data_IF_345294344938
#
_entry.id   IF_345294344938
#
_cell.length_a   1.000
_cell.length_b   1.000
_cell.length_c   1.000
_cell.angle_alpha   90.00
_cell.angle_beta   90.00
_cell.angle_gamma   90.00
#
_symmetry.space_group_name_H-M   'P 1'
#
loop_
_entity.id
_entity.type
_entity.pdbx_description
1 polymer ?
#
# COMPACT_ATOMS: atom_id res chain seq x y z
N UNK A 1 73.27 1.69 9.77
CA UNK A 1 73.17 1.36 8.14
C UNK A 1 71.63 1.79 7.99
N UNK A 2 71.26 3.41 7.98
CA UNK A 2 69.82 3.46 7.73
C UNK A 2 69.61 3.67 6.02
N UNK A 3 68.59 2.88 5.16
CA UNK A 3 68.17 2.98 3.90
C UNK A 3 67.07 3.79 3.63
N UNK A 4 67.70 4.49 3.09
CA UNK A 4 66.57 5.89 2.74
C UNK A 4 65.41 5.92 1.76
N UNK A 5 64.41 5.70 1.75
CA UNK A 5 63.05 5.37 0.44
C UNK A 5 62.86 6.88 0.36
N UNK A 6 63.01 7.22 -1.20
CA UNK A 6 62.94 7.76 -2.02
C UNK A 6 61.53 7.84 -2.55
N UNK A 7 60.93 8.71 -1.91
CA UNK A 7 59.32 9.42 -2.12
C UNK A 7 59.45 9.78 -4.14
N UNK A 8 58.84 9.32 -5.21
CA UNK A 8 58.67 9.19 -6.21
C UNK A 8 57.66 10.23 -6.52
N UNK A 9 57.42 11.58 -6.34
CA UNK A 9 55.76 12.44 -6.74
C UNK A 9 55.99 12.18 -8.37
N UNK A 10 54.67 12.14 -9.29
CA UNK A 10 54.18 12.15 -10.28
C UNK A 10 54.10 13.32 -10.34
N UNK A 11 54.58 13.83 -11.95
CA UNK A 11 54.23 14.71 -12.42
C UNK A 11 53.08 15.56 -12.31
N UNK A 12 52.58 16.89 -12.32
CA UNK A 12 51.25 18.02 -13.01
C UNK A 12 51.12 17.61 -14.45
N UNK A 13 51.20 16.74 -14.85
CA UNK A 13 50.46 17.63 -16.72
C UNK A 13 48.96 18.30 -16.59
N UNK A 14 49.13 19.47 -16.61
CA UNK A 14 47.92 20.24 -16.94
C UNK A 14 47.28 19.95 -17.85
N UNK A 15 46.36 19.26 -18.58
CA UNK A 15 45.71 19.01 -19.89
C UNK A 15 44.13 19.45 -19.71
N UNK A 16 44.36 20.85 -20.12
CA UNK A 16 42.84 21.38 -20.23
C UNK A 16 41.69 20.90 -21.10
N UNK A 17 41.13 19.53 -21.08
CA UNK A 17 40.23 18.87 -21.69
C UNK A 17 38.99 19.04 -20.88
N UNK A 18 37.89 20.11 -21.44
CA UNK A 18 36.27 19.56 -20.97
C UNK A 18 36.09 17.99 -21.04
N UNK A 19 35.98 17.82 -20.18
CA UNK A 19 35.50 16.08 -19.63
C UNK A 19 33.83 16.49 -19.27
N UNK A 20 33.32 16.50 -20.72
CA UNK A 20 31.85 15.85 -20.34
C UNK A 20 31.81 14.93 -19.04
N UNK A 21 31.55 15.37 -18.43
CA UNK A 21 30.82 14.31 -16.76
C UNK A 21 30.20 13.06 -17.88
N UNK A 22 30.59 12.31 -18.07
CA UNK A 22 29.89 10.67 -18.33
C UNK A 22 29.21 10.21 -17.11
N UNK A 23 27.97 10.72 -17.15
CA UNK A 23 27.11 10.05 -15.69
C UNK A 23 27.73 8.42 -15.89
N UNK A 24 28.09 8.13 -14.76
CA UNK A 24 28.83 7.13 -14.49
C UNK A 24 27.24 6.47 -14.18
N UNK A 25 27.42 5.60 -15.40
CA UNK A 25 26.30 4.78 -15.22
C UNK A 25 26.42 3.58 -13.93
N UNK A 26 25.42 3.51 -13.36
CA UNK A 26 25.39 2.47 -12.36
C UNK A 26 25.70 1.24 -12.47
N UNK A 27 25.81 0.18 -11.45
CA UNK A 27 26.47 -1.37 -11.89
C UNK A 27 24.59 -1.57 -11.89
N UNK A 28 23.88 -2.28 -12.57
CA UNK A 28 22.49 -3.44 -12.44
C UNK A 28 22.28 -3.89 -11.13
N UNK A 29 23.41 -4.12 -9.77
CA UNK A 29 22.60 -4.20 -9.00
C UNK A 29 23.09 -3.15 -7.85
N UNK A 30 23.81 -2.44 -8.02
CA UNK A 30 23.69 -0.81 -7.74
C UNK A 30 22.67 -0.20 -7.33
N UNK A 31 22.11 -0.58 -8.78
CA UNK A 31 20.73 0.32 -8.82
C UNK A 31 19.61 -0.17 -8.10
N UNK A 32 19.00 -1.57 -8.95
CA UNK A 32 18.66 -2.50 -7.96
C UNK A 32 18.80 -2.49 -6.44
N UNK A 33 19.61 -2.38 -5.71
CA UNK A 33 20.00 -1.99 -4.13
C UNK A 33 19.32 -0.55 -4.00
N UNK A 34 19.82 0.60 -4.73
CA UNK A 34 19.47 1.92 -4.37
C UNK A 34 17.63 1.75 -4.61
N UNK A 35 17.00 1.07 -5.07
CA UNK A 35 15.65 1.48 -5.54
C UNK A 35 14.83 0.58 -4.63
N UNK A 36 15.58 -0.33 -4.22
CA UNK A 36 14.97 -1.17 -2.65
C UNK A 36 15.60 -0.83 -1.20
N UNK A 37 16.51 0.11 -0.93
CA UNK A 37 16.40 1.00 -0.17
C UNK A 37 15.62 2.34 -0.02
N UNK A 38 15.06 2.35 -0.88
CA UNK A 38 13.70 3.84 -0.53
C UNK A 38 12.34 3.36 -0.33
N UNK A 39 12.06 2.06 -0.80
CA UNK A 39 10.63 1.58 -0.95
C UNK A 39 10.65 0.20 -1.44
N UNK A 40 10.04 -0.74 -0.39
CA UNK A 40 9.29 -1.93 -1.41
C UNK A 40 9.13 -2.17 -2.64
N UNK A 41 9.58 -2.88 -3.33
CA UNK A 41 9.43 -3.72 -4.70
C UNK A 41 8.68 -5.11 -4.52
N UNK A 42 7.46 -5.34 -5.84
CA UNK A 42 7.45 -6.44 -5.93
C UNK A 42 8.87 -6.91 -6.94
N UNK A 43 8.38 -8.29 -6.93
CA UNK A 43 9.55 -8.74 -8.10
C UNK A 43 9.55 -8.17 -9.62
N UNK A 44 8.34 -8.70 -9.57
CA UNK A 44 8.02 -8.02 -10.89
C UNK A 44 8.14 -6.66 -11.46
N UNK A 45 7.53 -5.87 -10.25
CA UNK A 45 7.68 -3.84 -10.21
C UNK A 45 9.63 -3.58 -10.48
N UNK A 46 10.04 -4.54 -9.49
CA UNK A 46 11.51 -4.19 -9.76
C UNK A 46 12.32 -4.89 -11.08
N UNK A 47 11.49 -6.05 -11.94
CA UNK A 47 11.99 -6.53 -13.16
C UNK A 47 12.16 -4.96 -13.47
N UNK A 48 10.84 -5.05 -14.10
CA UNK A 48 10.12 -3.64 -14.98
C UNK A 48 10.82 -2.61 -14.78
N UNK A 49 11.80 -2.27 -13.87
CA UNK A 49 12.04 -0.99 -13.53
C UNK A 49 13.32 -1.03 -13.62
N UNK A 50 14.34 -2.24 -14.22
CA UNK A 50 15.75 -2.09 -14.47
C UNK A 50 15.38 -2.67 -16.11
N UNK A 51 14.56 -3.24 -16.84
CA UNK A 51 14.47 -3.57 -18.06
C UNK A 51 14.00 -1.79 -18.58
N UNK A 52 13.14 -0.98 -18.09
CA UNK A 52 12.95 0.09 -18.05
C UNK A 52 14.69 1.01 -18.04
N UNK A 53 15.54 0.57 -17.74
CA UNK A 53 16.75 1.34 -17.49
C UNK A 53 17.71 0.76 -18.86
N UNK A 54 17.15 0.04 -19.43
CA UNK A 54 17.77 -1.01 -20.41
C UNK A 54 19.03 -1.49 -20.01
N UNK A 55 18.82 -2.38 -18.83
CA UNK A 55 19.91 -3.22 -18.43
C UNK A 55 19.46 -4.93 -19.05
N UNK A 56 20.43 -5.87 -19.31
CA UNK A 56 20.34 -6.84 -20.06
C UNK A 56 19.12 -8.07 -19.28
N UNK A 57 18.24 -8.48 -19.73
CA UNK A 57 17.42 -9.46 -18.57
C UNK A 57 17.95 -10.60 -17.93
N UNK A 58 19.04 -11.07 -18.91
CA UNK A 58 19.89 -12.22 -18.00
C UNK A 58 20.31 -11.87 -16.49
N UNK A 59 21.53 -10.78 -16.98
CA UNK A 59 21.60 -10.09 -15.55
C UNK A 59 20.45 -9.64 -14.37
N UNK A 60 19.64 -9.45 -15.59
CA UNK A 60 18.06 -8.88 -14.49
C UNK A 60 17.86 -9.90 -13.69
N UNK A 61 17.37 -11.11 -14.67
CA UNK A 61 17.17 -12.50 -13.57
C UNK A 61 18.02 -12.91 -13.07
N UNK A 62 18.97 -13.00 -13.07
CA UNK A 62 20.46 -12.83 -12.31
C UNK A 62 20.33 -12.70 -10.91
N UNK A 63 20.06 -11.18 -10.71
CA UNK A 63 20.45 -10.08 -9.71
C UNK A 63 18.82 -10.45 -9.21
N UNK A 64 17.72 -10.66 -9.49
CA UNK A 64 16.58 -11.14 -8.81
C UNK A 64 16.63 -11.90 -8.24
N UNK A 65 16.65 -13.03 -8.86
CA UNK A 65 17.23 -14.39 -8.41
C UNK A 65 18.34 -14.80 -6.76
N UNK A 66 19.16 -14.13 -7.13
CA UNK A 66 20.22 -13.57 -5.87
C UNK A 66 19.41 -12.66 -4.78
N UNK A 67 18.86 -11.50 -5.21
CA UNK A 67 17.41 -10.67 -3.97
C UNK A 67 16.68 -11.97 -3.45
N UNK A 68 16.58 -13.00 -4.00
CA UNK A 68 14.71 -13.59 -3.26
C UNK A 68 15.68 -14.37 -2.96
N UNK A 69 16.91 -15.21 -3.06
CA UNK A 69 17.28 -15.68 -2.31
C UNK A 69 17.69 -15.03 -1.00
N UNK A 70 18.50 -14.07 -1.07
CA UNK A 70 18.56 -13.53 0.31
C UNK A 70 18.35 -12.83 0.84
N UNK A 71 16.75 -13.11 0.03
CA UNK A 71 15.40 -12.51 1.26
C UNK A 71 15.75 -10.66 1.07
N UNK A 72 16.01 -10.26 0.29
CA UNK A 72 15.52 -9.05 0.13
C UNK A 72 14.67 -8.30 -0.72
N UNK A 73 14.23 -9.91 -1.87
CA UNK A 73 13.01 -9.62 -2.72
C UNK A 73 11.66 -10.74 -1.89
N UNK A 74 10.85 -9.97 -1.89
CA UNK A 74 9.78 -11.28 -1.04
C UNK A 74 8.05 -10.81 -1.55
N UNK A 75 7.25 -11.74 -2.29
CA UNK A 75 6.18 -11.06 -2.57
C UNK A 75 5.04 -11.01 -1.89
N UNK A 76 5.39 -12.00 -0.54
CA UNK A 76 4.12 -11.97 -0.11
C UNK A 76 4.70 -11.03 1.34
N UNK A 77 5.75 -10.79 1.48
CA UNK A 77 6.07 -9.48 2.81
C UNK A 77 5.39 -8.46 1.97
N UNK A 78 5.83 -8.23 0.60
CA UNK A 78 5.22 -7.26 -0.26
C UNK A 78 3.52 -6.63 -0.32
N UNK A 79 3.02 -7.82 -0.66
CA UNK A 79 1.60 -7.80 -0.52
C UNK A 79 0.76 -7.62 0.97
N UNK A 80 1.24 -8.38 1.73
CA UNK A 80 1.05 -7.75 2.82
C UNK A 80 1.06 -6.72 3.56
N UNK A 81 2.05 -6.47 3.20
CA UNK A 81 2.41 -4.66 3.90
C UNK A 81 1.80 -3.36 2.60
N UNK A 82 1.55 -4.08 1.41
CA UNK A 82 1.08 -2.77 0.65
C UNK A 82 -0.75 -3.33 0.45
N UNK A 83 -1.38 -4.49 0.91
CA UNK A 83 -2.38 -4.81 1.85
C UNK A 83 -2.80 -3.74 2.95
N UNK A 84 -1.85 -4.00 3.92
CA UNK A 84 -2.47 -3.47 5.13
C UNK A 84 -2.45 -1.65 4.71
N UNK A 85 -1.41 -1.40 4.66
CA UNK A 85 -1.37 0.31 3.89
C UNK A 85 -2.89 0.46 2.93
N UNK A 86 -2.97 -0.18 2.54
CA UNK A 86 -4.14 0.13 1.28
C UNK A 86 -5.69 0.07 2.36
N UNK A 87 -6.04 -1.30 3.31
CA UNK A 87 -6.94 -1.75 4.09
C UNK A 87 -7.27 -0.37 5.37
N UNK A 88 -5.98 0.29 5.51
CA UNK A 88 -5.66 1.38 6.59
C UNK A 88 -6.14 2.96 5.83
N UNK A 89 -6.07 2.98 4.53
CA UNK A 89 -6.25 3.89 3.82
C UNK A 89 -7.74 4.31 3.83
N UNK A 90 -8.53 2.72 3.83
CA UNK A 90 -10.14 2.61 4.19
C UNK A 90 -10.24 2.27 2.38
N UNK A 91 -8.94 1.33 1.36
CA UNK A 91 -9.59 0.84 0.44
C UNK A 91 -10.61 -0.71 0.90
N UNK A 92 -11.10 -1.13 0.25
CA UNK A 92 -11.63 -2.76 0.17
C UNK A 92 -10.71 -3.22 -0.47
N UNK A 93 -11.65 -4.39 -0.64
CA UNK A 93 -10.65 -5.84 -1.11
C UNK A 93 -10.82 -5.82 -2.65
N UNK A 94 -11.75 -5.24 -3.48
CA UNK A 94 -11.48 -4.78 -5.21
C UNK A 94 -10.25 -4.02 -5.30
N UNK A 95 -10.43 -3.42 -4.24
CA UNK A 95 -8.99 -2.05 -5.03
C UNK A 95 -7.39 -2.81 -4.79
N UNK A 96 -7.72 -3.04 -3.68
CA UNK A 96 -6.49 -4.24 -2.98
C UNK A 96 -5.98 -4.88 -4.44
N UNK A 97 -7.02 -5.83 -4.18
CA UNK A 97 -6.77 -7.07 -5.36
C UNK A 97 -6.05 -6.29 -6.64
N UNK A 98 -7.12 -5.08 -7.24
CA UNK A 98 -6.27 -4.34 -8.32
C UNK A 98 -5.22 -3.90 -8.28
N UNK A 99 -4.94 -3.32 -7.34
CA UNK A 99 -3.11 -2.76 -7.20
C UNK A 99 -2.39 -3.80 -6.76
N UNK A 100 -2.78 -4.96 -6.39
CA UNK A 100 -1.75 -5.69 -6.02
C UNK A 100 -1.14 -6.19 -7.38
N UNK A 101 -2.35 -6.99 -8.04
CA UNK A 101 -2.05 -7.30 -9.66
C UNK A 101 -1.33 -6.20 -10.66
N UNK A 102 -1.66 -4.80 -10.51
CA UNK A 102 -0.72 -3.98 -11.25
C UNK A 102 0.26 -3.78 -10.93
N UNK A 103 0.86 -4.33 -9.26
CA UNK A 103 2.51 -4.33 -9.44
C UNK A 103 3.01 -5.61 -9.86
N UNK A 104 1.97 -6.75 -10.42
CA UNK A 104 2.40 -7.71 -10.68
C UNK A 104 2.75 -8.73 -9.73
N UNK A 105 2.28 -9.08 -8.37
CA UNK A 105 1.97 -10.09 -8.11
C UNK A 105 1.31 -10.48 -8.11
N UNK A 106 1.70 -12.29 -8.07
CA UNK A 106 0.88 -13.64 -8.14
C UNK A 106 -0.34 -14.10 -7.91
N UNK A 107 -0.97 -14.40 -8.53
CA UNK A 107 -2.64 -14.33 -7.81
C UNK A 107 -2.74 -15.41 -6.49
N UNK A 108 -1.90 -16.29 -6.46
CA UNK A 108 -2.20 -17.47 -5.26
C UNK A 108 -1.45 -16.61 -4.14
N UNK A 109 -0.60 -15.90 -4.22
CA UNK A 109 -0.05 -14.52 -3.44
C UNK A 109 -1.07 -14.03 -2.46
N UNK A 110 -1.83 -13.11 -3.58
CA UNK A 110 -3.07 -12.33 -3.42
C UNK A 110 -3.78 -13.17 -3.04
N UNK A 111 -4.43 -13.57 -2.80
CA UNK A 111 -5.20 -15.24 -2.46
C UNK A 111 -4.92 -15.05 -0.52
N UNK A 112 -4.18 -15.40 -0.54
CA UNK A 112 -3.30 -15.61 0.57
C UNK A 112 -3.08 -14.79 1.44
N UNK A 113 -2.58 -13.55 1.08
CA UNK A 113 -2.88 -12.36 1.71
C UNK A 113 -4.08 -11.82 2.37
N UNK A 114 -5.16 -12.20 1.27
CA UNK A 114 -6.86 -11.45 1.68
C UNK A 114 -7.28 -12.51 2.98
N UNK A 115 -7.15 -13.76 2.78
CA UNK A 115 -7.23 -14.56 3.44
C UNK A 115 -6.68 -14.52 4.91
N UNK A 116 -5.55 -14.10 5.18
CA UNK A 116 -4.47 -13.71 6.28
C UNK A 116 -5.05 -12.22 7.09
N UNK A 117 -5.45 -11.66 5.82
CA UNK A 117 -6.30 -10.43 6.42
C UNK A 117 -7.46 -10.44 7.25
N UNK A 118 -8.22 -11.40 6.69
CA UNK A 118 -9.97 -11.78 7.26
C UNK A 118 -9.46 -12.55 8.58
N UNK A 119 -8.52 -13.08 8.66
CA UNK A 119 -8.27 -14.40 9.58
C UNK A 119 -8.13 -13.28 10.86
N UNK A 120 -6.84 -11.96 11.04
CA UNK A 120 -6.65 -11.37 12.11
C UNK A 120 -7.59 -10.33 11.97
N UNK A 121 -8.40 -9.95 11.23
CA UNK A 121 -9.79 -9.26 11.69
C UNK A 121 -10.62 -9.82 12.45
N UNK A 122 -10.76 -11.63 11.89
CA UNK A 122 -11.50 -12.25 13.50
C UNK A 122 -11.05 -12.05 14.22
N UNK A 123 -9.78 -12.52 14.51
CA UNK A 123 -8.84 -13.20 16.09
C UNK A 123 -9.38 -11.49 16.36
N UNK A 124 -9.12 -10.52 15.76
CA UNK A 124 -9.22 -8.83 16.56
C UNK A 124 -10.76 -8.42 17.28
N UNK A 125 -11.79 -9.08 16.70
CA UNK A 125 -12.75 -9.14 16.94
C UNK A 125 -13.09 -9.88 18.08
N UNK A 126 -12.92 -10.37 18.06
CA UNK A 126 -13.35 -11.98 19.59
C UNK A 126 -12.05 -11.49 20.99
N UNK A 127 -11.19 -10.64 20.26
CA UNK A 127 -10.45 -9.91 21.57
C UNK A 127 -11.14 -9.04 22.12
N UNK A 128 -11.76 -7.86 21.28
CA UNK A 128 -12.85 -7.00 21.82
C UNK A 128 -13.84 -6.76 22.39
N UNK A 129 -14.36 -8.45 22.05
CA UNK A 129 -15.86 -8.32 22.09
C UNK A 129 -16.84 -9.06 23.92
N UNK A 130 -16.31 -7.58 24.82
CA UNK A 130 -16.71 -7.97 26.41
C UNK A 130 -18.13 -7.18 26.04
N UNK A 131 -18.82 -7.23 25.02
CA UNK A 131 -19.74 -6.39 25.13
C UNK A 131 -20.85 -7.44 24.53
N UNK A 132 -22.39 -7.45 25.35
CA UNK A 132 -23.14 -8.62 24.98
C UNK A 132 -23.88 -8.98 23.72
N UNK A 133 -23.99 -10.25 23.73
CA UNK A 133 -24.35 -10.68 22.22
C UNK A 133 -25.95 -10.37 21.39
N UNK A 134 -25.90 -9.30 21.77
CA UNK A 134 -27.89 -9.32 21.47
C UNK A 134 -27.70 -7.98 20.49
N UNK A 135 -26.66 -7.59 19.44
CA UNK A 135 -26.87 -6.77 19.03
C UNK A 135 -25.83 -6.71 17.52
N UNK A 136 -26.60 -7.10 16.49
CA UNK A 136 -26.00 -7.16 15.16
C UNK A 136 -24.73 -8.14 14.83
N UNK A 137 -24.81 -8.53 13.89
CA UNK A 137 -24.07 -10.06 13.20
C UNK A 137 -22.69 -8.94 13.27
N UNK A 138 -21.59 -9.88 13.63
CA UNK A 138 -20.23 -8.90 13.80
C UNK A 138 -19.93 -8.29 12.16
N UNK A 139 -19.32 -7.19 12.34
CA UNK A 139 -19.11 -6.27 11.64
C UNK A 139 -17.86 -6.67 11.05
N UNK A 140 -18.19 -7.51 10.09
CA UNK A 140 -16.53 -8.04 9.00
C UNK A 140 -15.59 -6.84 9.12
N UNK A 141 -14.02 -6.94 9.42
CA UNK A 141 -13.43 -5.97 9.19
C UNK A 141 -13.50 -4.70 7.85
N UNK A 142 -13.77 -5.29 7.32
CA UNK A 142 -13.97 -4.58 5.91
C UNK A 142 -15.54 -3.83 5.92
N UNK A 143 -16.30 -4.07 6.69
CA UNK A 143 -17.40 -3.12 6.94
C UNK A 143 -16.89 -1.84 8.02
N UNK A 144 -16.03 -2.23 9.08
CA UNK A 144 -15.63 -1.11 9.70
C UNK A 144 -15.13 -0.31 9.35
N UNK A 145 -14.07 -1.13 8.53
CA UNK A 145 -13.26 -0.43 7.06
C UNK A 145 -13.97 1.11 6.43
N UNK A 146 -15.39 0.29 5.46
CA UNK A 146 -16.24 1.14 5.08
C UNK A 146 -16.75 2.01 5.70
N UNK A 147 -17.41 2.21 6.95
CA UNK A 147 -17.94 3.19 7.68
C UNK A 147 -17.31 4.06 8.01
N UNK A 148 -15.58 3.29 8.07
CA UNK A 148 -14.51 4.67 9.09
C UNK A 148 -14.67 5.86 7.93
N UNK A 149 -14.44 5.03 6.39
CA UNK A 149 -14.10 5.54 5.14
C UNK A 149 -15.12 6.84 4.86
N UNK A 150 -16.43 6.18 5.28
CA UNK A 150 -17.59 6.86 4.70
C UNK A 150 -17.53 8.04 5.98
N UNK A 151 -17.73 7.74 7.37
CA UNK A 151 -17.75 8.64 8.20
C UNK A 151 -16.70 10.21 8.12
N UNK A 152 -15.56 9.87 7.70
CA UNK A 152 -14.77 11.04 7.10
C UNK A 152 -15.35 11.67 6.19
N UNK A 153 -15.76 11.06 5.04
CA UNK A 153 -16.43 12.37 3.79
C UNK A 153 -17.83 12.30 4.08
N UNK A 154 -18.80 11.86 5.18
CA UNK A 154 -19.87 12.07 5.17
C UNK A 154 -20.02 13.61 5.97
N UNK A 155 -19.21 13.93 6.86
CA UNK A 155 -18.86 15.09 7.62
C UNK A 155 -18.53 16.26 6.42
N UNK A 156 -17.87 16.37 5.37
CA UNK A 156 -18.50 17.09 4.39
C UNK A 156 -19.60 17.23 3.34
N UNK A 157 -20.32 16.43 3.22
CA UNK A 157 -21.59 16.69 2.74
C UNK A 157 -22.61 17.12 3.38
N UNK A 158 -22.05 17.01 4.77
CA UNK A 158 -23.66 18.05 5.48
C UNK A 158 -24.35 18.93 4.91
N UNK A 159 -23.38 19.66 3.84
CA UNK A 159 -24.45 20.66 3.52
C UNK A 159 -24.97 20.53 1.84
N UNK A 160 -25.49 18.92 2.22
CA UNK A 160 -26.12 18.67 0.60
C UNK A 160 -27.55 18.68 1.13
N UNK A 161 -28.69 18.90 0.44
CA UNK A 161 -30.18 19.31 1.28
C UNK A 161 -30.80 17.93 1.00
N UNK A 162 -30.17 17.34 -0.48
CA UNK A 162 -30.87 16.28 -0.65
C UNK A 162 -30.16 15.16 -0.39
N UNK A 163 -31.48 14.41 0.60
CA UNK A 163 -30.73 13.21 1.35
C UNK A 163 -30.60 12.05 -0.22
N UNK A 164 -31.35 11.64 -0.88
CA UNK A 164 -30.95 10.85 -2.37
C UNK A 164 -29.81 11.22 -2.53
N UNK A 165 -29.32 11.89 -2.94
CA UNK A 165 -27.95 12.54 -3.65
C UNK A 165 -26.87 12.48 -2.53
N UNK A 166 -27.16 12.49 -1.21
CA UNK A 166 -26.10 12.29 0.03
C UNK A 166 -26.00 10.55 -0.21
N UNK A 167 -27.04 9.98 -0.60
CA UNK A 167 -27.02 8.62 -0.46
C UNK A 167 -25.99 8.10 -1.85
N UNK A 168 -26.44 8.70 -2.62
CA UNK A 168 -25.67 8.15 -4.27
C UNK A 168 -24.16 8.68 -4.30
N UNK A 169 -23.97 9.83 -3.88
CA UNK A 169 -22.80 10.32 -3.23
C UNK A 169 -21.91 9.26 -2.21
N UNK A 170 -22.18 8.88 -1.59
CA UNK A 170 -21.73 7.87 -0.66
C UNK A 170 -21.62 6.86 -1.59
N UNK A 171 -22.69 5.94 -1.60
CA UNK A 171 -22.39 4.89 -2.23
C UNK A 171 -20.99 4.55 -3.62
N UNK A 172 -21.66 6.21 -4.76
CA UNK A 172 -20.37 6.19 -5.66
C UNK A 172 -18.60 6.01 -4.85
N UNK A 173 -19.04 6.58 -3.84
CA UNK A 173 -17.64 7.33 -3.11
C UNK A 173 -16.83 5.75 -2.95
N UNK A 174 -17.80 4.93 -1.78
CA UNK A 174 -17.04 3.41 -1.31
C UNK A 174 -17.17 2.44 -2.50
N UNK A 175 -18.31 2.46 -3.70
CA UNK A 175 -17.92 1.72 -5.18
C UNK A 175 -16.65 2.12 -5.43
N UNK A 176 -15.95 3.08 -5.47
CA UNK A 176 -14.67 3.68 -6.07
C UNK A 176 -13.09 3.45 -5.30
N UNK A 177 -13.87 3.25 -3.98
CA UNK A 177 -13.09 2.36 -3.34
C UNK A 177 -12.68 1.05 -2.92
N UNK A 178 -13.40 0.47 -3.86
CA UNK A 178 -13.58 -1.11 -4.18
C UNK A 178 -14.36 -1.54 -2.97
N UNK A 179 -15.39 -1.60 -2.84
CA UNK A 179 -15.91 -1.98 -0.98
C UNK A 179 -17.27 -2.64 -2.33
N UNK A 180 -17.64 -3.73 -1.92
CA UNK A 180 -18.68 -4.91 -2.00
C UNK A 180 -20.02 -4.06 -2.09
N UNK A 181 -20.77 -3.82 -2.70
CA UNK A 181 -22.32 -3.51 -2.99
C UNK A 181 -22.83 -3.75 -1.44
N UNK A 182 -23.25 -4.84 -1.26
CA UNK A 182 -23.66 -5.37 0.14
C UNK A 182 -23.02 -4.76 1.11
N UNK A 183 -21.78 -4.04 1.05
CA UNK A 183 -20.77 -3.31 2.56
C UNK A 183 -21.07 -2.54 2.26
N UNK A 184 -21.48 -1.83 1.54
CA UNK A 184 -21.70 -0.31 0.72
C UNK A 184 -22.80 0.15 1.09
N UNK A 185 -23.65 -0.10 1.02
CA UNK A 185 -25.29 -0.45 1.65
C UNK A 185 -25.19 -0.67 3.41
N UNK A 186 -24.72 -1.21 4.12
CA UNK A 186 -24.16 -1.86 5.53
C UNK A 186 -24.09 -0.56 5.99
N UNK A 187 -22.49 0.25 5.54
CA UNK A 187 -22.10 0.86 5.98
C UNK A 187 -22.90 2.46 5.98
N UNK A 188 -23.66 2.60 4.31
CA UNK A 188 -24.54 3.91 4.81
C UNK A 188 -25.58 3.53 6.06
N UNK A 189 -26.12 2.51 5.86
CA UNK A 189 -27.24 2.21 6.91
C UNK A 189 -26.78 2.86 8.11
N UNK A 190 -25.46 2.03 8.80
CA UNK A 190 -25.19 2.41 10.00
C UNK A 190 -24.40 3.63 10.36
N UNK A 191 -23.92 4.56 9.19
CA UNK A 191 -23.41 5.94 9.23
C UNK A 191 -24.81 6.68 9.28
N UNK A 192 -25.99 6.68 8.93
CA UNK A 192 -27.23 7.55 8.43
C UNK A 192 -27.86 7.10 10.11
N UNK A 193 -28.09 5.83 10.47
CA UNK A 193 -28.43 5.59 11.74
C UNK A 193 -27.62 6.11 13.06
N UNK A 194 -26.76 6.52 12.77
CA UNK A 194 -25.86 6.86 13.94
C UNK A 194 -26.13 8.82 14.05
N UNK A 195 -26.34 9.32 12.70
CA UNK A 195 -26.31 10.35 12.89
C UNK A 195 -27.69 11.20 12.97
N UNK A 196 -28.70 10.45 12.82
CA UNK A 196 -30.10 10.29 13.66
C UNK A 196 -30.50 10.32 14.99
N UNK A 197 -29.36 8.85 15.45
CA UNK A 197 -29.28 9.66 17.13
C UNK A 197 -28.58 10.46 17.84
N UNK A 198 -27.83 11.06 16.80
CA UNK A 198 -27.30 12.29 17.59
C UNK A 198 -27.73 13.40 17.05
N UNK A 199 -28.50 13.35 16.57
CA UNK A 199 -29.60 14.83 16.20
C UNK A 199 -30.76 14.38 16.98
N UNK A 200 -31.22 13.37 17.67
CA UNK A 200 -32.35 12.89 19.01
C UNK A 200 -32.16 13.20 19.91
N UNK A 201 -30.87 13.13 20.27
CA UNK A 201 -30.09 13.29 21.76
C UNK A 201 -29.24 14.76 22.01
N UNK A 202 -29.51 15.71 20.53
CA UNK A 202 -29.02 17.18 21.05
C UNK A 202 -30.33 17.47 21.22
N UNK A 203 -31.64 17.61 21.06
CA UNK A 203 -32.76 18.31 20.92
C UNK A 203 -33.61 18.77 22.71
N UNK A 204 -32.82 17.43 23.82
CA UNK A 204 -32.81 17.88 25.02
C UNK A 204 -31.98 18.45 25.93
N UNK A 205 -31.16 19.86 25.63
CA UNK A 205 -31.25 20.57 26.25
C UNK A 205 -30.89 22.33 25.65
N UNK A 206 -32.42 22.44 25.83
CA UNK A 206 -33.31 23.65 26.19
C UNK A 206 -33.77 23.79 27.06
#
# INVERSE_FOLDING_TARGET
MRIGKKTICPNKESGNGTSLRKKKTLSPEDYAVRLLARRSYSIASLRKKMLEKQYDEAVTGEIIRRFVQCGYLNDHLFAESQAGSLHSAGYGKKRIIAKLREKGVPQEIIRETLERMEEKESEETLFTSSVPEDTLPAADGESSAAVKALKSKWRTWKKEPDIRKKKEKALRFLAGRGFEAGICYRALDQVMQEENTEEASGEDFI
#
